data_IF_540559747547
#
_entry.id   IF_540559747547
#
_cell.length_a   1.000
_cell.length_b   1.000
_cell.length_c   1.000
_cell.angle_alpha   90.00
_cell.angle_beta   90.00
_cell.angle_gamma   90.00
#
_symmetry.space_group_name_H-M   'P 1'
#
loop_
_entity.id
_entity.type
_entity.pdbx_description
1 polymer ?
#
# COMPACT_ATOMS: atom_id res chain seq x y z
N UNK A 1 15.40 9.77 -14.17
CA UNK A 1 16.22 8.63 -13.58
C UNK A 1 14.95 7.86 -12.31
N UNK A 2 14.83 8.87 -11.42
CA UNK A 2 13.54 7.95 -10.38
C UNK A 2 12.23 7.38 -11.83
N UNK A 3 11.98 7.44 -12.48
CA UNK A 3 10.78 7.27 -13.01
C UNK A 3 11.44 5.72 -14.64
N UNK A 4 12.31 5.95 -14.70
CA UNK A 4 13.37 4.52 -15.58
C UNK A 4 12.49 3.35 -15.39
N UNK A 5 12.36 3.23 -14.20
CA UNK A 5 11.87 1.82 -13.87
C UNK A 5 10.78 1.08 -14.45
N UNK A 6 9.86 2.68 -14.58
CA UNK A 6 8.47 1.89 -15.10
C UNK A 6 8.54 1.69 -16.90
N UNK A 7 10.01 2.26 -17.57
CA UNK A 7 9.68 2.10 -18.70
C UNK A 7 8.53 1.09 -19.39
N UNK A 8 8.96 -0.08 -19.06
CA UNK A 8 8.33 -1.26 -19.73
C UNK A 8 6.73 -1.16 -19.38
N UNK A 9 6.12 -0.44 -18.83
CA UNK A 9 4.88 -0.70 -18.20
C UNK A 9 4.07 1.19 -18.50
N UNK A 10 4.97 2.16 -19.10
CA UNK A 10 4.69 3.31 -19.04
C UNK A 10 3.15 3.67 -20.49
N UNK A 11 2.94 2.88 -20.82
CA UNK A 11 1.89 3.03 -21.64
C UNK A 11 0.90 2.15 -20.49
N UNK A 12 0.89 2.08 -19.53
CA UNK A 12 0.10 1.35 -18.65
C UNK A 12 -0.15 2.55 -17.38
N UNK A 13 0.68 3.75 -17.67
CA UNK A 13 0.45 4.50 -16.56
C UNK A 13 -0.05 5.71 -17.24
N UNK A 14 -0.61 6.41 -16.27
CA UNK A 14 -1.02 8.11 -16.40
C UNK A 14 -0.17 8.49 -15.05
N UNK A 15 0.29 9.75 -15.67
CA UNK A 15 0.93 10.93 -14.73
C UNK A 15 0.11 11.88 -14.21
N UNK A 16 -0.03 12.75 -13.17
CA UNK A 16 -0.97 13.58 -12.41
C UNK A 16 0.39 14.89 -12.27
N UNK A 17 -0.36 15.75 -12.43
CA UNK A 17 0.74 17.15 -11.79
C UNK A 17 -0.87 18.42 -11.64
N UNK A 18 -0.68 19.08 -10.78
CA UNK A 18 -0.98 20.63 -10.27
C UNK A 18 -1.75 19.89 -9.15
N UNK A 19 -2.44 18.80 -9.18
CA UNK A 19 -3.17 18.48 -7.88
C UNK A 19 -2.59 18.38 -6.70
N UNK A 20 -3.39 18.65 -5.65
CA UNK A 20 -3.15 19.95 -4.21
C UNK A 20 -3.81 18.71 -3.22
N UNK A 21 -3.67 18.68 -2.10
CA UNK A 21 -4.19 18.55 -0.68
C UNK A 21 -4.24 20.01 0.05
N UNK A 22 -5.37 20.40 0.02
CA UNK A 22 -5.28 22.15 0.58
C UNK A 22 -5.30 21.33 2.00
N UNK A 23 -6.26 20.60 2.72
CA UNK A 23 -6.40 20.26 3.83
C UNK A 23 -5.11 19.56 4.99
N UNK A 24 -4.01 19.18 4.11
CA UNK A 24 -2.48 18.99 4.32
C UNK A 24 -1.73 19.98 5.27
N UNK A 25 -2.17 21.75 4.97
CA UNK A 25 -1.85 22.35 4.82
C UNK A 25 -2.06 23.32 6.60
N UNK A 26 -1.28 23.90 6.77
CA UNK A 26 -1.59 24.12 8.47
C UNK A 26 -2.69 24.51 8.89
N UNK A 27 -3.30 25.54 7.71
CA UNK A 27 -4.81 26.06 7.66
C UNK A 27 -5.16 26.94 8.97
N UNK A 28 -3.96 27.22 9.81
CA UNK A 28 -4.28 27.83 11.19
C UNK A 28 -3.43 26.89 12.61
N UNK A 29 -3.50 25.54 12.08
CA UNK A 29 -3.19 24.23 12.93
C UNK A 29 -1.09 24.41 13.68
N UNK A 30 -0.63 25.48 12.77
CA UNK A 30 0.87 25.78 12.90
C UNK A 30 1.26 24.62 12.53
N UNK A 31 2.40 23.48 12.77
CA UNK A 31 3.35 22.71 12.92
C UNK A 31 2.94 21.45 13.19
N UNK A 32 3.21 20.76 11.81
CA UNK A 32 2.23 19.12 11.91
C UNK A 32 2.27 18.31 10.39
N UNK A 33 3.19 18.69 9.77
CA UNK A 33 2.97 18.73 8.29
C UNK A 33 3.25 17.21 7.89
N UNK A 34 3.79 16.15 8.55
CA UNK A 34 4.06 14.79 8.27
C UNK A 34 2.25 14.51 8.68
N UNK A 35 1.93 14.39 9.86
CA UNK A 35 1.27 13.87 10.21
C UNK A 35 -0.22 14.62 9.39
N UNK A 36 -0.76 15.80 9.22
CA UNK A 36 -1.60 16.28 8.17
C UNK A 36 -1.38 15.70 6.69
N UNK A 37 -0.63 15.42 6.26
CA UNK A 37 -0.09 14.82 5.28
C UNK A 37 -0.46 13.52 5.05
N UNK A 38 -0.03 12.28 6.04
CA UNK A 38 -0.72 11.18 5.62
C UNK A 38 -2.34 10.85 6.26
N UNK A 39 -2.72 11.50 7.16
CA UNK A 39 -4.36 12.02 7.50
C UNK A 39 -4.77 12.36 6.01
N UNK A 40 -4.43 13.74 5.58
CA UNK A 40 -5.52 13.81 4.41
C UNK A 40 -5.23 13.13 3.12
N UNK A 41 -4.17 12.12 2.91
CA UNK A 41 -4.14 11.40 1.95
C UNK A 41 -4.95 10.59 0.90
N UNK A 42 -6.02 9.84 2.01
CA UNK A 42 -6.85 8.97 1.58
C UNK A 42 -7.97 9.46 1.84
N UNK A 43 -8.14 10.59 2.85
CA UNK A 43 -9.77 11.31 2.87
C UNK A 43 -9.87 12.48 2.50
N UNK A 44 -9.13 13.81 2.14
CA UNK A 44 -9.05 14.83 1.52
C UNK A 44 -9.99 15.76 2.95
N UNK A 45 -9.77 15.41 4.03
CA UNK A 45 -9.96 15.81 5.23
C UNK A 45 -8.73 16.41 6.28
N UNK A 46 -8.93 17.63 6.67
CA UNK A 46 -7.86 18.35 7.48
C UNK A 46 -7.79 17.45 9.34
N UNK A 47 -7.20 16.60 9.22
CA UNK A 47 -6.78 16.17 10.39
C UNK A 47 -6.98 16.82 11.86
N UNK A 48 -7.96 16.48 12.90
CA UNK A 48 -7.77 17.58 13.96
C UNK A 48 -6.99 17.34 14.53
N UNK A 49 -5.72 18.32 15.25
CA UNK A 49 -4.96 18.88 15.80
C UNK A 49 -5.18 18.16 17.16
N UNK A 50 -5.11 16.99 17.63
CA UNK A 50 -4.72 16.50 19.00
C UNK A 50 -3.82 15.26 19.02
N UNK A 51 -3.39 15.01 20.45
CA UNK A 51 -2.67 13.98 20.77
C UNK A 51 -2.91 12.87 21.37
N UNK A 52 -4.46 12.61 21.70
CA UNK A 52 -5.18 11.79 22.48
C UNK A 52 -6.26 11.49 21.50
N UNK A 53 -7.49 10.54 22.84
CA UNK A 53 -8.43 9.77 22.56
C UNK A 53 -8.97 11.07 21.47
N UNK A 54 -9.30 12.10 21.50
CA UNK A 54 -10.10 13.05 20.46
C UNK A 54 -9.73 13.38 18.68
N UNK A 55 -9.07 12.07 18.46
CA UNK A 55 -8.51 11.59 16.58
C UNK A 55 -9.67 11.89 15.54
N UNK A 56 -9.71 12.33 14.77
CA UNK A 56 -10.48 12.89 14.17
C UNK A 56 -9.58 13.01 12.60
N UNK A 57 -10.13 12.44 11.61
CA UNK A 57 -9.71 12.48 10.12
C UNK A 57 -11.29 12.50 9.01
N UNK A 58 -11.30 12.27 8.08
CA UNK A 58 -12.19 11.86 7.16
C UNK A 58 -12.20 10.12 6.96
N UNK A 59 -13.43 9.85 6.39
CA UNK A 59 -13.11 8.58 6.47
C UNK A 59 -12.55 8.29 4.81
N UNK A 60 -11.59 7.49 4.58
CA UNK A 60 -10.86 7.21 3.45
C UNK A 60 -11.32 6.76 2.39
N UNK A 61 -11.03 6.80 0.87
CA UNK A 61 -11.42 6.50 0.17
C UNK A 61 -11.61 4.71 0.00
N UNK A 62 -11.01 4.42 0.10
CA UNK A 62 -10.83 2.82 0.43
C UNK A 62 -11.83 2.66 0.96
N UNK A 63 -11.90 2.92 2.36
CA UNK A 63 -12.92 2.56 3.32
C UNK A 63 -14.22 3.01 2.66
N UNK A 64 -14.83 4.00 1.96
CA UNK A 64 -15.43 4.40 1.13
C UNK A 64 -16.04 3.08 0.41
N UNK A 65 -15.04 2.74 -0.75
CA UNK A 65 -15.34 1.46 -1.60
C UNK A 65 -15.34 0.55 -0.77
N UNK A 66 -14.50 0.30 0.30
CA UNK A 66 -14.68 -1.00 0.96
C UNK A 66 -16.01 -1.13 1.45
N UNK A 67 -16.86 -0.19 1.72
CA UNK A 67 -18.12 -0.21 2.62
C UNK A 67 -19.02 -0.83 1.14
N UNK A 68 -19.07 -0.33 0.31
CA UNK A 68 -19.78 -0.31 -0.61
C UNK A 68 -20.07 -1.57 -1.18
N UNK A 69 -18.58 -2.49 -1.44
CA UNK A 69 -18.48 -3.65 -2.01
C UNK A 69 -17.72 -4.69 -1.52
N UNK A 70 -17.22 -4.30 0.08
CA UNK A 70 -16.44 -5.54 0.50
C UNK A 70 -17.44 -6.38 0.80
N UNK A 71 -18.52 -6.63 0.38
CA UNK A 71 -19.35 -7.63 0.84
C UNK A 71 -19.57 -8.60 -0.29
N UNK A 72 -18.71 -8.89 -1.22
CA UNK A 72 -18.66 -9.36 -2.22
C UNK A 72 -17.40 -10.13 -2.53
N UNK A 73 -16.48 -10.05 -1.46
CA UNK A 73 -15.61 -10.53 -1.32
C UNK A 73 -15.28 -10.59 0.28
N UNK A 74 -14.40 -11.87 0.62
CA UNK A 74 -14.23 -12.50 2.39
C UNK A 74 -13.38 -10.86 2.89
N UNK A 75 -12.87 -10.14 2.52
CA UNK A 75 -12.31 -9.37 3.15
C UNK A 75 -12.98 -7.98 2.66
N UNK A 76 -12.90 -7.33 3.22
CA UNK A 76 -13.61 -5.66 2.66
C UNK A 76 -12.50 -5.06 2.27
N UNK A 77 -11.45 -5.44 2.72
CA UNK A 77 -10.26 -4.80 2.06
C UNK A 77 -8.92 -4.91 3.03
N UNK A 78 -7.45 -4.57 2.43
CA UNK A 78 -6.29 -5.03 3.68
C UNK A 78 -5.29 -3.67 3.33
N UNK A 79 -5.07 -3.22 4.71
CA UNK A 79 -4.20 -2.46 5.05
C UNK A 79 -2.50 -2.98 5.37
N UNK A 80 -1.73 -2.86 4.30
CA UNK A 80 -0.29 -2.47 4.58
C UNK A 80 0.61 -1.46 4.35
N UNK A 81 1.99 -2.37 5.39
CA UNK A 81 2.60 -1.26 5.22
C UNK A 81 4.49 -1.77 5.57
N UNK A 82 5.56 -1.36 5.23
CA UNK A 82 6.76 -1.92 5.32
C UNK A 82 7.54 -1.70 6.60
N UNK A 83 6.56 -0.45 7.18
CA UNK A 83 7.06 0.49 8.48
C UNK A 83 6.15 -0.03 9.98
N UNK A 84 6.76 -0.65 11.04
CA UNK A 84 5.68 -0.69 11.78
C UNK A 84 5.51 0.71 12.28
N UNK A 85 4.90 1.38 13.12
CA UNK A 85 4.31 2.78 13.71
C UNK A 85 3.67 2.87 15.08
N UNK A 86 4.06 3.99 16.04
CA UNK A 86 3.38 3.85 17.30
C UNK A 86 1.61 4.24 16.49
N UNK A 87 0.43 3.36 17.12
CA UNK A 87 -0.77 4.25 17.09
C UNK A 87 -1.27 4.92 17.63
N UNK A 88 -0.52 5.20 18.94
CA UNK A 88 -0.80 6.77 19.83
C UNK A 88 0.16 6.95 20.18
N UNK A 89 -0.01 8.44 21.45
CA UNK A 89 0.79 9.28 22.04
C UNK A 89 1.19 10.03 20.61
N UNK A 90 2.05 11.22 20.75
CA UNK A 90 2.77 12.62 20.14
C UNK A 90 3.54 11.70 18.86
N UNK A 91 3.42 12.31 17.93
CA UNK A 91 4.56 11.91 16.76
C UNK A 91 4.89 13.23 16.17
N UNK A 92 3.97 14.20 15.75
CA UNK A 92 4.41 15.41 15.54
C UNK A 92 3.40 16.12 15.95
N UNK A 93 4.17 17.60 16.33
CA UNK A 93 3.90 18.85 16.73
C UNK A 93 2.44 18.94 17.10
N UNK A 94 1.91 17.94 18.35
CA UNK A 94 0.65 18.49 18.61
C UNK A 94 -0.35 17.35 17.84
N UNK A 95 0.16 16.31 17.44
CA UNK A 95 -0.56 15.31 16.59
C UNK A 95 -0.19 14.10 16.61
N UNK A 96 -1.54 13.03 16.79
CA UNK A 96 -1.09 11.79 17.71
C UNK A 96 -0.36 11.04 16.44
N UNK A 97 0.22 9.86 16.76
CA UNK A 97 0.97 9.04 15.84
C UNK A 97 0.20 8.23 14.75
N UNK A 98 -0.95 8.32 15.59
CA UNK A 98 -2.18 7.25 14.25
C UNK A 98 -1.91 8.06 13.31
N UNK A 99 -2.34 9.64 13.38
CA UNK A 99 -2.23 10.60 11.92
C UNK A 99 -0.97 10.21 11.06
N UNK A 100 0.48 9.81 11.53
CA UNK A 100 1.96 9.74 10.47
C UNK A 100 1.80 8.36 10.20
N UNK A 101 0.82 7.29 10.35
CA UNK A 101 1.28 5.59 10.67
C UNK A 101 -0.01 5.07 9.67
N UNK A 102 -0.82 5.75 9.32
CA UNK A 102 -2.14 5.31 8.68
C UNK A 102 -2.45 6.34 7.80
N UNK A 103 -2.87 5.83 6.67
CA UNK A 103 -3.84 6.35 6.14
C UNK A 103 -4.93 5.78 5.34
N UNK A 104 -5.69 5.10 6.15
CA UNK A 104 -6.85 4.12 5.84
C UNK A 104 -7.33 4.87 6.95
N UNK A 105 -8.58 5.09 6.68
CA UNK A 105 -9.75 5.55 7.81
C UNK A 105 -11.31 4.93 7.76
N UNK A 106 -11.57 4.34 8.59
CA UNK A 106 -12.80 3.24 8.65
C UNK A 106 -14.00 4.41 8.58
N UNK A 107 -13.78 5.03 9.62
CA UNK A 107 -14.45 6.19 9.91
C UNK A 107 -14.03 7.44 10.88
N UNK A 108 -14.25 8.63 11.10
CA UNK A 108 -13.64 10.01 11.18
C UNK A 108 -12.61 9.88 11.99
N UNK A 109 -12.88 8.55 13.10
CA UNK A 109 -12.00 8.44 14.96
C UNK A 109 -11.52 7.26 14.68
N UNK A 110 -11.50 6.66 13.71
CA UNK A 110 -10.70 5.00 13.53
C UNK A 110 -10.20 4.74 12.29
N UNK A 111 -8.91 4.54 13.06
CA UNK A 111 -7.66 4.31 12.02
C UNK A 111 -7.58 2.76 11.46
N UNK A 112 -7.72 1.97 10.53
CA UNK A 112 -7.39 0.77 9.99
C UNK A 112 -5.53 1.15 9.91
N UNK A 113 -5.40 0.26 11.11
CA UNK A 113 -4.11 -0.38 11.33
C UNK A 113 -3.78 -1.91 10.80
N UNK A 114 -2.18 -0.68 9.82
CA UNK A 114 -1.66 -2.28 8.69
C UNK A 114 -1.04 -2.88 9.24
N UNK A 115 -1.30 -4.01 8.72
CA UNK A 115 -0.54 -5.16 9.31
C UNK A 115 1.36 -5.37 8.24
N UNK A 116 2.39 -5.36 9.20
CA UNK A 116 3.65 -5.21 8.76
C UNK A 116 3.79 -6.28 8.28
N UNK A 117 3.07 -7.91 8.97
CA UNK A 117 4.34 -8.85 8.93
C UNK A 117 3.61 -9.93 7.63
N UNK A 118 4.70 -10.21 7.09
CA UNK A 118 3.56 -10.99 5.83
C UNK A 118 3.24 -12.30 5.99
N UNK A 119 3.78 -12.58 7.23
CA UNK A 119 2.86 -14.16 7.59
C UNK A 119 2.07 -14.06 8.22
N UNK A 120 1.42 -12.66 9.14
CA UNK A 120 0.28 -12.82 9.62
C UNK A 120 -0.83 -12.69 8.63
N UNK A 121 -0.49 -11.49 7.36
CA UNK A 121 -1.26 -11.46 6.18
C UNK A 121 -1.27 -13.14 5.23
N UNK A 122 -0.61 -13.58 5.23
CA UNK A 122 -0.43 -15.13 4.58
C UNK A 122 -1.75 -15.83 5.28
N UNK A 123 -1.82 -16.34 6.79
CA UNK A 123 -2.00 -16.75 7.43
C UNK A 123 -4.02 -15.92 7.80
N UNK A 124 -3.74 -14.76 7.66
CA UNK A 124 -5.27 -14.31 7.48
C UNK A 124 -5.80 -14.78 6.34
N UNK A 125 -5.48 -14.21 4.97
CA UNK A 125 -6.03 -14.69 4.10
C UNK A 125 -6.19 -15.92 3.49
N UNK A 126 -4.99 -16.77 3.62
CA UNK A 126 -5.25 -18.16 2.99
C UNK A 126 -5.02 -19.23 4.24
N UNK A 127 -4.92 -18.99 5.37
CA UNK A 127 -5.02 -19.60 6.29
C UNK A 127 -6.58 -19.82 6.86
N UNK A 128 -7.23 -21.63 6.58
CA UNK A 128 -8.47 -21.96 7.10
C UNK A 128 -8.88 -21.32 8.50
N UNK A 129 -10.05 -21.02 8.72
CA UNK A 129 -10.60 -20.70 10.72
C UNK A 129 -10.49 -22.02 10.94
N UNK A 130 -9.49 -21.91 11.59
CA UNK A 130 -9.00 -23.25 12.62
C UNK A 130 -9.84 -22.42 13.81
N UNK A 131 -10.82 -23.22 14.23
CA UNK A 131 -11.38 -22.93 15.84
C UNK A 131 -10.44 -22.87 16.88
N UNK A 132 -10.21 -21.40 17.32
CA UNK A 132 -9.42 -20.81 18.87
C UNK A 132 -10.01 -22.09 19.81
N UNK A 133 -8.64 -23.24 19.70
CA UNK A 133 -8.42 -23.78 20.91
C UNK A 133 -7.30 -23.48 21.43
N UNK A 134 -6.69 -22.96 23.10
CA UNK A 134 -5.76 -22.90 23.04
C UNK A 134 -4.95 -23.69 23.66
N UNK A 135 -3.18 -23.40 23.18
CA UNK A 135 -2.31 -24.18 23.70
C UNK A 135 -2.17 -25.30 23.20
N UNK A 136 -1.26 -25.72 22.37
CA UNK A 136 -0.48 -26.75 22.10
C UNK A 136 0.27 -26.60 21.11
N UNK A 137 1.73 -26.52 21.79
CA UNK A 137 3.51 -26.85 20.85
C UNK A 137 3.24 -26.44 19.53
N UNK A 138 4.66 -25.68 19.32
CA UNK A 138 5.13 -25.09 17.95
C UNK A 138 5.29 -26.49 17.19
N UNK A 139 5.12 -27.68 17.73
CA UNK A 139 5.20 -28.79 16.79
C UNK A 139 3.62 -29.27 15.90
N UNK A 140 2.49 -28.77 16.98
CA UNK A 140 1.31 -28.49 16.28
C UNK A 140 1.74 -27.92 15.16
N UNK A 141 1.84 -26.32 15.43
CA UNK A 141 1.83 -25.44 14.24
C UNK A 141 2.72 -25.85 13.16
N UNK A 142 3.63 -26.46 13.04
CA UNK A 142 4.36 -26.78 11.74
C UNK A 142 3.28 -27.82 11.19
N UNK A 143 3.01 -29.29 11.80
CA UNK A 143 2.13 -29.86 11.35
C UNK A 143 0.52 -29.11 10.00
N UNK A 144 0.32 -27.68 11.28
CA UNK A 144 -0.55 -26.90 10.71
C UNK A 144 -0.44 -26.13 9.42
N UNK A 145 1.18 -25.59 9.36
CA UNK A 145 1.89 -25.13 8.07
C UNK A 145 1.50 -25.95 6.93
N UNK A 146 1.69 -27.36 6.63
CA UNK A 146 1.81 -28.27 6.11
C UNK A 146 0.11 -28.45 5.74
N UNK A 147 -0.56 -28.41 6.21
CA UNK A 147 -1.86 -28.59 6.24
C UNK A 147 -2.32 -27.48 5.57
N UNK A 148 -2.50 -26.53 5.59
CA UNK A 148 -2.72 -25.46 4.93
C UNK A 148 -2.67 -25.20 3.20
N UNK A 149 -1.21 -25.63 2.96
CA UNK A 149 -1.40 -25.65 1.95
C UNK A 149 -1.66 -26.78 1.28
N UNK A 150 -1.58 -28.17 1.94
CA UNK A 150 -2.18 -29.21 1.53
C UNK A 150 -3.93 -29.43 1.28
N UNK A 151 -4.24 -28.48 2.27
CA UNK A 151 -5.90 -28.20 1.87
C UNK A 151 -6.50 -27.28 0.62
N UNK A 152 -5.43 -26.22 0.69
CA UNK A 152 -5.55 -25.35 -0.72
C UNK A 152 -5.43 -25.92 -1.97
N UNK A 153 -4.39 -26.85 -2.05
CA UNK A 153 -4.31 -28.06 -2.91
C UNK A 153 -5.13 -29.22 -3.42
N UNK A 154 -5.69 -29.38 -2.45
CA UNK A 154 -7.02 -30.43 -2.28
C UNK A 154 -8.22 -29.98 -3.07
N UNK A 155 -8.26 -29.00 -2.26
CA UNK A 155 -9.88 -28.10 -3.05
C UNK A 155 -9.39 -27.66 -4.75
N UNK A 156 -8.06 -27.04 -4.40
CA UNK A 156 -7.73 -26.40 -6.23
C UNK A 156 -7.78 -28.47 -6.98
N UNK A 157 -7.46 -29.18 -6.34
CA UNK A 157 -7.20 -30.26 -7.15
C UNK A 157 -8.81 -31.15 -7.36
N UNK A 158 -9.72 -30.68 -6.67
CA UNK A 158 -11.44 -30.90 -6.83
C UNK A 158 -11.62 -30.11 -7.70
N UNK A 159 -11.40 -28.85 -7.60
CA UNK A 159 -12.09 -27.93 -8.50
C UNK A 159 -11.39 -28.17 -9.99
N UNK A 160 -10.03 -28.50 -10.25
CA UNK A 160 -9.38 -29.10 -11.45
C UNK A 160 -10.00 -29.73 -12.02
N UNK A 161 -10.95 -30.71 -11.62
CA UNK A 161 -11.50 -31.53 -12.25
C UNK A 161 -13.04 -31.47 -12.79
N UNK A 162 -13.37 -30.16 -12.30
CA UNK A 162 -14.48 -29.13 -12.91
C UNK A 162 -14.30 -28.25 -13.66
N UNK A 163 -13.16 -27.79 -14.02
CA UNK A 163 -13.44 -26.22 -15.18
C UNK A 163 -12.55 -26.68 -16.14
N UNK A 164 -12.36 -25.63 -17.30
CA UNK A 164 -11.90 -26.12 -18.09
C UNK A 164 -10.31 -25.71 -18.60
N UNK A 165 -9.89 -26.39 -19.67
CA UNK A 165 -7.93 -26.47 -19.55
C UNK A 165 -7.78 -25.34 -19.47
N UNK A 166 -7.92 -24.14 -20.09
CA UNK A 166 -7.65 -22.58 -19.64
C UNK A 166 -7.80 -22.17 -18.15
N UNK A 167 -8.93 -22.44 -17.35
CA UNK A 167 -8.76 -22.27 -16.29
C UNK A 167 -8.27 -22.87 -15.15
N UNK A 168 -7.58 -24.69 -15.40
CA UNK A 168 -6.77 -25.42 -15.05
C UNK A 168 -5.59 -24.38 -15.20
N UNK A 169 -4.89 -23.99 -16.22
CA UNK A 169 -3.75 -23.81 -16.32
C UNK A 169 -3.27 -21.80 -15.27
N UNK A 170 -4.84 -21.48 -15.38
CA UNK A 170 -4.60 -20.62 -14.12
C UNK A 170 -4.89 -21.15 -12.30
N UNK A 171 -5.09 -21.60 -12.60
CA UNK A 171 -5.31 -22.36 -10.71
C UNK A 171 -4.15 -23.46 -10.72
N UNK A 172 -3.37 -23.60 -11.95
CA UNK A 172 -1.81 -24.24 -11.77
C UNK A 172 -0.96 -22.54 -11.48
N UNK A 173 -0.93 -22.07 -12.08
CA UNK A 173 -0.65 -20.66 -11.75
C UNK A 173 -0.24 -19.92 -10.68
N UNK A 174 -1.84 -19.71 -9.98
CA UNK A 174 -1.99 -19.34 -8.61
C UNK A 174 -1.71 -19.95 -7.44
N UNK A 175 -1.81 -21.78 -7.79
CA UNK A 175 -0.93 -22.74 -7.08
C UNK A 175 0.54 -22.44 -6.12
N UNK A 176 1.35 -21.95 -8.02
CA UNK A 176 2.40 -21.89 -7.77
C UNK A 176 2.69 -20.55 -7.26
N UNK A 177 2.21 -19.42 -7.22
CA UNK A 177 2.64 -18.29 -6.17
C UNK A 177 2.57 -18.55 -5.10
N UNK A 178 1.29 -18.65 -4.48
CA UNK A 178 0.99 -19.13 -3.23
C UNK A 178 2.21 -20.37 -2.80
N UNK A 179 3.20 -20.92 -3.38
CA UNK A 179 3.79 -21.52 -2.61
C UNK A 179 5.40 -21.09 -2.82
N UNK A 180 5.34 -20.48 -3.86
CA UNK A 180 6.32 -19.50 -3.72
C UNK A 180 6.38 -18.50 -2.48
N UNK A 181 5.75 -17.83 -2.35
CA UNK A 181 5.26 -16.64 -1.51
C UNK A 181 5.65 -17.78 -0.02
N UNK A 182 4.70 -18.95 0.41
CA UNK A 182 5.18 -19.69 1.70
C UNK A 182 6.63 -19.80 2.05
N UNK A 183 7.38 -20.07 1.10
CA UNK A 183 8.73 -20.73 1.11
C UNK A 183 9.39 -19.69 1.05
N UNK A 184 9.01 -17.98 0.90
CA UNK A 184 9.76 -16.95 0.93
C UNK A 184 9.69 -16.48 2.23
N UNK A 185 7.97 -16.50 2.68
CA UNK A 185 8.30 -16.42 4.70
C UNK A 185 8.82 -17.17 5.24
N UNK A 186 8.93 -18.50 4.64
CA UNK A 186 9.63 -19.56 5.79
C UNK A 186 11.05 -19.50 5.50
N UNK A 187 11.64 -19.29 4.22
CA UNK A 187 13.32 -18.71 4.59
C UNK A 187 13.32 -17.12 5.27
N UNK A 188 12.45 -16.43 5.54
CA UNK A 188 12.67 -15.24 6.19
C UNK A 188 12.51 -15.75 7.82
N UNK A 189 11.76 -16.75 7.79
CA UNK A 189 11.55 -17.51 9.35
C UNK A 189 13.03 -18.35 10.00
N UNK A 190 13.62 -18.35 8.75
CA UNK A 190 15.19 -19.49 9.05
C UNK A 190 16.16 -18.39 9.40
N UNK A 191 16.46 -17.72 8.41
CA UNK A 191 17.32 -16.37 8.10
C UNK A 191 17.57 -15.73 9.78
N UNK A 192 16.10 -16.03 10.66
CA UNK A 192 16.68 -15.26 12.08
C UNK A 192 17.19 -16.18 12.86
N UNK A 193 16.97 -17.30 12.48
CA UNK A 193 17.24 -18.86 13.51
C UNK A 193 18.93 -18.47 13.86
N UNK A 194 19.51 -17.93 12.64
CA UNK A 194 21.15 -18.38 12.14
C UNK A 194 22.09 -16.75 12.75
N UNK A 195 21.27 -16.04 12.61
CA UNK A 195 21.87 -14.45 13.32
C UNK A 195 22.40 -14.71 14.72
N UNK A 196 23.96 -14.65 14.82
CA UNK A 196 24.88 -14.03 16.20
C UNK A 196 24.30 -13.55 17.21
N UNK A 197 24.31 -13.56 18.17
CA UNK A 197 23.29 -13.05 19.42
C UNK A 197 24.04 -11.68 19.58
N UNK A 198 24.59 -11.03 18.97
CA UNK A 198 24.93 -9.77 19.47
C UNK A 198 24.17 -8.54 18.33
N UNK A 199 23.29 -9.27 17.28
CA UNK A 199 23.10 -8.72 16.65
C UNK A 199 21.08 -8.39 17.00
N UNK A 200 20.79 -9.21 18.08
CA UNK A 200 19.34 -9.43 18.87
C UNK A 200 18.78 -8.25 19.35
N UNK A 201 19.94 -7.44 19.60
CA UNK A 201 19.49 -6.17 20.44
C UNK A 201 18.04 -5.32 19.99
N UNK A 202 17.46 -5.41 18.92
CA UNK A 202 15.81 -5.80 17.62
C UNK A 202 15.48 -6.66 17.09
N UNK A 203 14.44 -7.53 17.86
CA UNK A 203 13.53 -8.04 17.20
C UNK A 203 12.96 -8.08 16.65
N UNK A 204 13.49 -8.38 15.23
CA UNK A 204 12.58 -8.39 14.05
C UNK A 204 11.30 -9.50 14.09
N UNK A 205 9.79 -8.78 14.49
CA UNK A 205 9.00 -10.19 14.45
C UNK A 205 8.82 -11.49 13.58
N UNK A 206 8.63 -12.44 13.86
CA UNK A 206 8.83 -13.80 13.19
C UNK A 206 8.40 -13.36 11.61
N UNK A 207 8.31 -13.60 10.45
CA UNK A 207 8.08 -13.86 9.23
C UNK A 207 7.95 -12.30 8.76
N UNK A 208 8.74 -11.44 9.30
CA UNK A 208 9.48 -9.89 8.19
C UNK A 208 10.92 -10.76 8.10
N UNK A 209 11.35 -10.45 6.40
CA UNK A 209 12.28 -10.43 5.68
C UNK A 209 13.46 -9.82 6.47
N UNK A 210 14.59 -9.93 6.76
CA UNK A 210 15.68 -8.68 7.05
C UNK A 210 15.81 -7.81 6.29
N UNK A 211 15.87 -8.03 5.04
CA UNK A 211 16.14 -7.27 3.57
C UNK A 211 14.42 -6.18 3.53
N UNK A 212 14.65 -4.83 3.58
CA UNK A 212 14.00 -3.93 3.51
C UNK A 212 12.78 -4.24 1.81
N UNK A 213 14.10 -4.62 0.58
CA UNK A 213 13.54 -4.93 -0.74
C UNK A 213 12.46 -5.60 -0.29
N UNK A 214 12.62 -6.63 -0.23
CA UNK A 214 12.36 -8.32 0.09
C UNK A 214 11.17 -8.40 0.86
N UNK A 215 10.98 -7.19 1.75
CA UNK A 215 9.86 -7.08 2.58
C UNK A 215 8.77 -6.75 2.23
N UNK A 216 8.65 -5.27 1.48
CA UNK A 216 8.09 -4.57 0.49
C UNK A 216 7.71 -5.25 -0.53
N UNK A 217 8.36 -6.18 -1.35
CA UNK A 217 8.10 -7.34 -2.55
C UNK A 217 7.12 -8.54 -1.92
N UNK A 218 7.60 -8.81 -0.83
CA UNK A 218 6.68 -10.12 -0.59
C UNK A 218 5.36 -9.66 0.47
N UNK A 219 4.99 -8.07 0.50
CA UNK A 219 3.75 -7.51 0.75
C UNK A 219 3.10 -7.11 -0.40
N UNK A 220 3.83 -6.92 -1.59
CA UNK A 220 3.58 -6.34 -2.68
C UNK A 220 2.31 -7.89 -3.26
N UNK A 221 3.67 -8.88 -3.44
CA UNK A 221 3.08 -9.74 -3.57
C UNK A 221 2.09 -10.54 -2.85
N UNK A 222 1.83 -10.71 -1.58
CA UNK A 222 0.39 -11.42 -1.01
C UNK A 222 -0.39 -9.84 -1.40
N UNK A 223 -0.54 -8.37 -1.12
CA UNK A 223 -1.42 -7.84 -2.27
C UNK A 223 -1.83 -7.99 -3.22
N UNK A 224 -0.93 -8.40 -4.14
CA UNK A 224 -1.39 -8.97 -5.58
C UNK A 224 -1.84 -10.44 -5.39
N UNK A 225 -1.78 -11.34 -5.20
CA UNK A 225 -2.45 -12.08 -4.54
C UNK A 225 -3.86 -12.81 -4.23
N UNK A 226 -3.88 -11.30 -2.95
CA UNK A 226 -5.38 -11.29 -2.60
C UNK A 226 -6.10 -10.91 -3.75
N UNK A 227 -5.72 -9.76 -4.47
CA UNK A 227 -7.09 -9.36 -5.67
C UNK A 227 -6.51 -10.79 -6.83
N UNK A 228 -5.85 -11.24 -7.16
CA UNK A 228 -6.13 -12.51 -8.07
C UNK A 228 -7.18 -13.64 -7.33
N UNK A 229 -7.03 -13.75 -6.10
CA UNK A 229 -7.50 -15.08 -5.73
C UNK A 229 -9.24 -14.60 -5.46
N UNK A 230 -9.57 -12.93 -5.84
CA UNK A 230 -10.75 -12.36 -5.26
C UNK A 230 -11.06 -12.28 -3.84
N UNK A 231 -9.70 -12.61 -2.49
CA UNK A 231 -10.08 -11.96 -1.26
C UNK A 231 -10.50 -10.98 -0.82
N UNK A 232 -9.68 -9.91 -1.82
CA UNK A 232 -10.27 -8.91 -1.22
C UNK A 232 -10.31 -7.96 -2.84
N UNK A 233 -11.00 -6.71 -2.65
CA UNK A 233 -10.90 -5.86 -3.98
C UNK A 233 -10.49 -4.14 -3.70
N UNK A 234 -10.29 -4.20 -2.65
CA UNK A 234 -9.82 -2.79 -2.05
C UNK A 234 -8.22 -3.37 -0.86
N UNK A 235 -7.25 -2.20 -1.17
CA UNK A 235 -6.07 -2.45 -0.66
C UNK A 235 -5.27 -1.08 -0.74
N UNK A 236 -4.56 -0.75 0.80
CA UNK A 236 -3.95 0.56 0.69
C UNK A 236 -2.02 -0.17 1.44
N UNK A 237 -1.15 0.21 0.53
CA UNK A 237 0.43 0.07 0.76
C UNK A 237 0.86 1.37 1.19
N UNK A 238 1.47 1.35 2.47
CA UNK A 238 2.10 2.30 2.67
C UNK A 238 3.87 1.69 2.89
N UNK A 239 4.45 1.93 1.68
CA UNK A 239 5.95 1.65 1.54
C UNK A 239 6.92 2.52 2.44
N UNK A 240 6.47 3.14 3.25
CA UNK A 240 6.80 4.17 4.62
C UNK A 240 6.51 4.94 4.98
N UNK A 241 6.72 5.05 6.25
CA UNK A 241 5.47 5.97 7.04
C UNK A 241 6.06 7.36 6.72
N UNK A 242 4.71 8.25 6.92
CA UNK A 242 5.11 9.55 6.83
C UNK A 242 6.09 10.44 7.48
N UNK A 243 6.90 10.81 7.54
CA UNK A 243 8.09 11.27 8.64
C UNK A 243 9.32 10.18 8.80
N UNK A 244 9.40 9.27 7.85
CA UNK A 244 10.26 8.18 8.51
C UNK A 244 11.47 8.36 8.50
N UNK A 245 12.38 8.24 9.47
CA UNK A 245 14.24 8.19 9.11
C UNK A 245 14.91 7.47 9.24
N UNK A 246 14.07 6.16 8.22
CA UNK A 246 14.57 5.05 7.64
C UNK A 246 15.89 5.53 6.84
N UNK A 247 17.23 4.97 7.18
CA UNK A 247 18.56 4.95 6.61
C UNK A 247 18.37 4.08 5.40
N UNK A 248 18.69 3.81 4.13
CA UNK A 248 18.83 2.91 2.98
C UNK A 248 20.32 2.48 2.78
N UNK A 249 20.99 1.59 3.45
CA UNK A 249 22.55 1.60 3.42
C UNK A 249 22.65 0.28 2.08
N UNK A 250 21.82 -0.21 1.98
CA UNK A 250 21.41 -1.19 1.23
C UNK A 250 21.74 -0.60 -0.59
N UNK A 251 21.21 0.35 -0.86
CA UNK A 251 21.47 1.42 -1.69
C UNK A 251 22.81 2.20 -1.74
N UNK A 252 23.62 2.42 -0.31
CA UNK A 252 24.63 3.52 0.02
C UNK A 252 24.25 4.74 0.08
N UNK A 253 22.56 4.91 0.80
CA UNK A 253 22.27 6.15 1.63
C UNK A 253 22.39 5.64 3.26
N UNK A 254 23.51 6.00 4.29
CA UNK A 254 23.59 5.52 5.39
C UNK A 254 22.54 6.60 6.53
N UNK A 255 22.76 7.95 5.83
CA UNK A 255 21.25 9.16 6.75
C UNK A 255 20.34 8.64 6.93
N UNK A 256 19.63 9.10 7.44
CA UNK A 256 17.97 8.70 7.45
C UNK A 256 17.43 9.86 6.23
N UNK A 257 16.05 9.48 5.76
CA UNK A 257 15.30 9.77 4.84
C UNK A 257 14.75 11.30 5.23
N UNK A 258 14.33 11.24 6.42
CA UNK A 258 13.56 12.65 7.00
C UNK A 258 15.09 13.96 7.19
N UNK A 259 15.98 13.19 7.59
CA UNK A 259 17.27 14.03 7.57
C UNK A 259 17.67 15.03 6.70
N UNK A 260 17.72 13.90 5.33
CA UNK A 260 17.97 14.24 4.20
C UNK A 260 16.97 15.23 3.41
N UNK A 261 15.44 15.05 3.62
CA UNK A 261 14.63 15.98 2.79
C UNK A 261 14.41 17.41 3.35
N UNK A 262 15.10 17.47 4.55
CA UNK A 262 15.67 18.85 4.88
C UNK A 262 16.91 19.49 4.12
N UNK A 263 17.01 19.03 2.85
CA UNK A 263 17.92 19.27 2.18
C UNK A 263 18.39 21.05 1.88
N UNK A 264 18.22 21.40 2.17
CA UNK A 264 18.29 22.85 1.96
C UNK A 264 19.17 23.73 0.18
N UNK A 265 18.50 22.57 -0.52
CA UNK A 265 19.05 23.07 -1.97
C UNK A 265 20.27 22.25 -2.21
N UNK A 266 21.01 21.61 -1.36
CA UNK A 266 22.40 20.78 -1.18
C UNK A 266 22.22 19.82 -2.10
N UNK A 267 23.01 19.45 -3.50
CA UNK A 267 23.13 18.95 -4.40
C UNK A 267 23.50 17.69 -4.11
N UNK A 268 24.44 17.47 -2.83
CA UNK A 268 24.58 16.02 -2.19
C UNK A 268 23.56 15.25 -1.80
N UNK A 269 22.59 15.69 -1.15
CA UNK A 269 21.71 15.48 -0.29
C UNK A 269 20.27 15.32 -1.27
N UNK A 270 20.23 15.90 -2.14
CA UNK A 270 19.41 16.24 -3.55
C UNK A 270 19.56 14.71 -4.40
N UNK A 271 20.84 14.32 -4.31
CA UNK A 271 21.29 12.94 -5.16
C UNK A 271 20.84 11.68 -4.14
N UNK A 272 20.98 11.91 -3.04
CA UNK A 272 20.55 10.78 -2.22
C UNK A 272 19.11 10.48 -2.44
N UNK A 273 18.63 11.60 -1.83
CA UNK A 273 16.75 11.65 -1.93
C UNK A 273 16.55 10.97 -3.44
N UNK A 274 17.15 11.26 -4.61
CA UNK A 274 16.88 10.44 -5.42
C UNK A 274 17.03 9.60 -5.39
N UNK A 275 18.30 8.76 -5.46
CA UNK A 275 17.97 7.39 -4.83
C UNK A 275 17.38 6.73 -3.91
N UNK A 276 16.52 7.38 -3.23
CA UNK A 276 15.72 6.29 -2.57
C UNK A 276 14.75 6.57 -3.24
N UNK A 277 14.37 7.89 -3.80
CA UNK A 277 12.36 8.05 -4.68
C UNK A 277 12.57 6.97 -5.61
N UNK A 278 13.94 6.59 -6.73
CA UNK A 278 14.45 5.45 -7.60
C UNK A 278 14.12 4.26 -6.70
N UNK A 279 14.63 3.81 -5.78
CA UNK A 279 14.27 2.29 -4.73
C UNK A 279 12.26 2.33 -4.45
N UNK A 280 11.90 3.01 -4.16
CA UNK A 280 10.75 2.84 -4.06
C UNK A 280 9.81 3.04 -5.23
N UNK A 281 10.56 3.62 -6.03
CA UNK A 281 10.14 3.68 -8.01
C UNK A 281 10.51 2.28 -8.04
N UNK A 282 11.13 1.44 -8.24
CA UNK A 282 11.90 0.00 -8.70
C UNK A 282 10.19 -0.83 -7.77
N UNK A 283 9.97 -0.85 -6.41
CA UNK A 283 9.23 -1.68 -5.85
C UNK A 283 8.19 -1.71 -6.47
N UNK A 284 7.07 -0.32 -6.65
CA UNK A 284 6.02 -0.21 -7.36
C UNK A 284 6.09 -0.76 -9.16
N UNK A 285 7.27 -0.34 -9.63
CA UNK A 285 7.27 -1.31 -10.93
C UNK A 285 7.29 -3.11 -11.18
N UNK A 286 7.88 -3.31 -10.04
CA UNK A 286 7.72 -4.47 -10.48
C UNK A 286 6.77 -4.47 -9.32
N UNK A 287 5.40 -4.43 -8.49
CA UNK A 287 4.32 -4.57 -8.70
C UNK A 287 3.08 -4.68 -9.73
N UNK A 288 3.53 -3.33 -10.79
CA UNK A 288 2.83 -3.48 -11.81
C UNK A 288 3.11 -4.50 -12.72
N UNK A 289 4.38 -4.46 -13.16
CA UNK A 289 4.57 -5.63 -13.99
C UNK A 289 4.08 -7.08 -13.64
N UNK A 290 4.41 -7.35 -12.43
CA UNK A 290 3.71 -8.60 -11.87
C UNK A 290 2.10 -8.66 -11.99
N UNK A 291 1.08 -7.55 -11.88
CA UNK A 291 -0.24 -7.19 -12.21
C UNK A 291 -0.13 -7.44 -13.91
N UNK A 292 0.60 -7.10 -14.34
CA UNK A 292 -0.10 -6.86 -15.97
C UNK A 292 0.46 -8.18 -16.68
N UNK A 293 1.43 -9.07 -15.83
CA UNK A 293 1.62 -10.62 -16.33
C UNK A 293 0.72 -11.30 -15.85
N UNK A 294 -0.46 -11.12 -15.03
CA UNK A 294 -1.69 -11.95 -14.49
C UNK A 294 -2.53 -11.84 -15.75
N UNK A 295 -2.92 -13.02 -16.71
CA UNK A 295 -4.25 -12.79 -16.97
C UNK A 295 -5.49 -12.64 -16.47
N UNK A 296 -6.17 -11.87 -16.58
CA UNK A 296 -7.91 -11.66 -16.24
C UNK A 296 -8.55 -11.89 -17.54
N UNK A 297 -9.68 -12.50 -17.36
CA UNK A 297 -10.87 -12.22 -18.21
C UNK A 297 -10.14 -11.94 -19.89
N UNK A 298 -10.63 -10.83 -20.25
CA UNK A 298 -10.34 -10.44 -21.70
C UNK A 298 -8.83 -9.40 -21.51
N UNK A 299 -8.58 -9.25 -20.41
CA UNK A 299 -7.03 -8.66 -20.40
C UNK A 299 -6.40 -8.94 -18.98
N UNK A 300 -5.34 -8.51 -18.32
CA UNK A 300 -5.07 -8.56 -17.07
C UNK A 300 -5.43 -8.17 -15.47
N UNK A 301 -4.77 -8.43 -14.98
CA UNK A 301 -5.23 -7.91 -13.83
C UNK A 301 -4.91 -6.54 -13.22
N UNK A 302 -3.74 -5.70 -13.93
CA UNK A 302 -3.41 -4.48 -14.21
C UNK A 302 -5.01 -3.65 -14.67
N UNK A 303 -4.93 -4.04 -15.84
CA UNK A 303 -6.03 -3.56 -16.96
C UNK A 303 -7.50 -3.21 -16.10
N UNK A 304 -7.60 -4.50 -15.21
CA UNK A 304 -9.20 -4.27 -14.51
C UNK A 304 -8.63 -3.78 -13.23
N UNK A 305 -7.56 -3.38 -12.87
CA UNK A 305 -7.12 -2.51 -11.90
C UNK A 305 -7.06 -0.59 -11.92
N UNK A 306 -6.98 -0.17 -10.30
CA UNK A 306 -7.25 1.53 -10.50
C UNK A 306 -5.93 1.39 -9.24
N UNK A 307 -4.80 2.02 -9.44
CA UNK A 307 -3.56 1.91 -8.57
C UNK A 307 -3.08 3.07 -8.44
N UNK A 308 -3.01 4.21 -7.04
CA UNK A 308 -2.59 5.21 -7.23
C UNK A 308 -1.18 5.08 -6.49
N UNK A 309 -0.26 5.57 -6.78
CA UNK A 309 1.09 5.82 -6.12
C UNK A 309 1.35 7.40 -5.92
N UNK A 310 1.65 7.58 -4.65
CA UNK A 310 2.25 8.79 -4.56
C UNK A 310 2.61 9.35 -3.06
N UNK A 311 2.55 10.83 -3.20
CA UNK A 311 3.12 10.81 -1.57
C UNK A 311 1.69 12.36 -0.87
N UNK A 312 1.93 12.51 0.12
CA UNK A 312 1.29 13.79 0.65
C UNK A 312 1.77 14.88 0.57
N UNK A 313 3.17 15.26 0.82
CA UNK A 313 4.22 16.10 0.40
C UNK A 313 5.10 15.97 -0.90
N UNK A 314 5.35 17.16 -1.63
CA UNK A 314 5.77 16.75 -2.80
C UNK A 314 7.59 17.42 -2.60
N UNK A 315 7.45 18.55 -2.01
CA UNK A 315 8.90 18.58 -1.56
C UNK A 315 9.70 19.08 -0.12
N UNK A 316 9.84 17.60 0.44
CA UNK A 316 10.23 17.58 1.32
C UNK A 316 10.63 18.64 2.47
N UNK A 317 11.73 19.39 1.77
CA UNK A 317 12.65 20.62 2.48
C UNK A 317 11.37 21.78 2.96
N UNK A 318 10.49 21.92 2.08
CA UNK A 318 9.48 23.27 2.36
C UNK A 318 8.12 22.52 3.09
N UNK A 319 7.73 21.17 2.65
CA UNK A 319 6.84 20.50 3.53
C UNK A 319 5.24 20.69 2.84
N UNK A 320 5.16 21.16 1.41
CA UNK A 320 4.45 21.52 0.63
C UNK A 320 3.69 20.54 0.30
N UNK A 321 1.98 20.52 0.13
CA UNK A 321 0.46 19.92 -0.46
C UNK A 321 0.39 20.19 -1.68
N UNK A 322 1.12 20.84 -2.14
CA UNK A 322 0.60 21.40 -3.52
C UNK A 322 1.77 20.44 -4.80
N UNK A 323 0.68 20.17 -6.01
CA UNK A 323 1.80 19.65 -7.61
C UNK A 323 2.23 18.26 -6.86
N UNK A 324 1.60 17.44 -6.22
CA UNK A 324 1.98 15.99 -5.97
C UNK A 324 2.25 15.32 -6.48
N UNK A 325 3.40 14.51 -5.97
CA UNK A 325 3.56 13.34 -7.23
C UNK A 325 2.84 12.27 -7.05
N UNK A 326 1.83 12.26 -7.88
CA UNK A 326 0.59 11.25 -8.49
C UNK A 326 0.80 10.44 -9.62
N UNK A 327 0.52 8.95 -9.57
CA UNK A 327 0.69 8.49 -10.36
C UNK A 327 -0.35 7.45 -10.70
N UNK A 328 -1.17 7.16 -11.84
CA UNK A 328 -1.84 6.00 -11.24
C UNK A 328 -1.40 5.09 -12.31
N UNK A 329 -1.69 3.69 -12.06
CA UNK A 329 -1.07 2.61 -13.20
C UNK A 329 -2.74 1.77 -13.14
N UNK A 330 -2.91 0.92 -14.38
CA UNK A 330 -3.95 0.44 -14.46
C UNK A 330 -5.09 1.01 -15.23
N UNK A 331 -6.47 0.80 -15.93
CA UNK A 331 -7.16 0.99 -16.59
C UNK A 331 -8.59 0.77 -15.91
N UNK A 332 -8.84 0.22 -14.74
CA UNK A 332 -9.91 0.19 -14.24
C UNK A 332 -11.32 -0.13 -15.17
N UNK A 333 -11.15 -1.16 -15.72
CA UNK A 333 -12.66 -1.51 -16.99
C UNK A 333 -12.43 -0.64 -17.78
N UNK A 334 -11.47 0.51 -18.28
CA UNK A 334 -11.68 1.74 -18.96
C UNK A 334 -12.17 2.84 -18.52
N UNK A 335 -12.04 2.96 -17.38
CA UNK A 335 -12.36 3.97 -16.78
C UNK A 335 -11.40 4.87 -16.76
N UNK A 336 -10.18 4.66 -16.92
CA UNK A 336 -9.16 5.53 -16.91
C UNK A 336 -8.10 5.25 -18.29
N UNK A 337 -7.66 6.22 -19.37
CA UNK A 337 -6.83 6.22 -19.90
C UNK A 337 -5.69 6.58 -19.88
N UNK A 338 -4.69 5.16 -20.32
CA UNK A 338 -3.26 5.35 -19.24
C UNK A 338 -2.40 5.80 -20.14
N UNK A 339 -1.10 6.07 -20.47
CA UNK A 339 0.10 6.16 -21.29
C UNK A 339 0.08 7.62 -21.80
N UNK A 340 -0.34 8.55 -20.77
CA UNK A 340 -0.49 9.93 -20.84
C UNK A 340 0.35 10.70 -19.86
N UNK A 341 0.48 12.10 -20.08
CA UNK A 341 0.34 12.78 -18.78
C UNK A 341 -0.85 14.20 -18.82
N UNK A 342 -1.38 14.15 -17.62
CA UNK A 342 -2.17 15.25 -17.57
C UNK A 342 -2.21 16.38 -16.30
N UNK A 343 -1.55 17.51 -17.05
CA UNK A 343 -1.49 18.75 -16.17
C UNK A 343 -3.21 19.03 -15.85
N UNK A 344 -3.39 19.61 -14.61
CA UNK A 344 -4.32 20.56 -14.05
C UNK A 344 -3.44 21.56 -13.76
N UNK A 345 -4.95 22.87 -13.66
CA UNK A 345 -4.54 23.79 -12.82
C UNK A 345 -4.01 23.71 -11.89
N UNK A 346 -3.31 24.59 -11.41
CA UNK A 346 -2.85 24.82 -9.60
C UNK A 346 -3.40 24.61 -8.87
N UNK A 347 -3.54 23.83 -7.63
CA UNK A 347 -4.59 23.50 -6.46
C UNK A 347 -5.76 22.65 -7.04
N UNK A 348 -5.63 22.11 -8.06
CA UNK A 348 -7.14 21.14 -8.27
C UNK A 348 -6.88 20.41 -6.98
N UNK A 349 -7.82 20.05 -6.20
CA UNK A 349 -8.12 18.98 -4.92
C UNK A 349 -7.67 17.86 -5.63
N UNK A 350 -6.89 16.91 -4.82
CA UNK A 350 -6.72 15.74 -5.09
C UNK A 350 -7.87 14.75 -4.86
N UNK A 351 -8.28 15.34 -3.70
CA UNK A 351 -9.74 14.74 -3.82
C UNK A 351 -11.07 14.32 -4.66
N UNK A 352 -10.48 15.47 -6.17
CA UNK A 352 -11.33 14.75 -7.34
C UNK A 352 -11.20 13.20 -7.96
N UNK A 353 -9.85 13.41 -7.84
CA UNK A 353 -9.59 12.18 -8.28
C UNK A 353 -10.12 10.88 -7.18
N UNK A 354 -10.06 10.98 -5.69
CA UNK A 354 -10.42 9.81 -5.02
C UNK A 354 -11.76 9.67 -5.36
N UNK A 355 -12.67 11.08 -5.51
CA UNK A 355 -13.91 10.75 -6.15
C UNK A 355 -14.66 9.96 -6.84
N UNK A 356 -13.45 10.50 -8.14
CA UNK A 356 -13.76 9.62 -9.61
C UNK A 356 -13.64 7.90 -9.29
N UNK A 357 -11.82 7.83 -8.29
CA UNK A 357 -12.17 6.17 -8.05
C UNK A 357 -13.06 5.84 -7.08
N UNK A 358 -13.59 6.16 -6.00
CA UNK A 358 -14.85 6.30 -5.45
C UNK A 358 -16.26 5.66 -6.42
N UNK A 359 -16.59 6.21 -7.18
CA UNK A 359 -17.63 6.32 -8.09
C UNK A 359 -17.38 4.92 -9.18
N UNK A 360 -16.15 5.24 -9.77
CA UNK A 360 -15.81 3.96 -10.61
C UNK A 360 -15.82 2.60 -10.21
N UNK A 361 -15.00 2.57 -8.71
CA UNK A 361 -16.26 1.30 -8.28
C UNK A 361 -17.18 1.00 -8.05
N UNK A 362 -18.05 1.54 -8.39
CA UNK A 362 -19.70 1.93 -7.96
C UNK A 362 -20.00 2.49 -6.53
N UNK A 363 -19.24 2.57 -5.87
CA UNK A 363 -19.71 3.95 -5.07
C UNK A 363 -20.48 4.73 -5.36
N UNK A 364 -21.88 5.18 -4.51
CA UNK A 364 -22.71 6.36 -4.59
C UNK A 364 -22.07 7.26 -4.01
N UNK A 365 -21.39 8.52 -3.96
CA UNK A 365 -20.68 9.77 -3.26
C UNK A 365 -21.25 10.77 -4.31
N UNK A 366 -21.55 11.84 -4.03
CA UNK A 366 -21.44 13.34 -4.76
C UNK A 366 -20.15 13.93 -4.56
N UNK A 367 -20.10 13.62 -3.07
CA UNK A 367 -18.80 14.73 -2.81
C UNK A 367 -17.83 13.65 -1.95
N UNK A 368 -16.40 14.10 -1.97
CA UNK A 368 -15.30 13.44 -0.72
C UNK A 368 -14.68 14.35 -0.33
N UNK A 369 -14.60 14.44 0.88
CA UNK A 369 -13.36 15.28 1.03
C UNK A 369 -13.47 16.62 0.94
N UNK A 370 -12.61 17.52 0.11
CA UNK A 370 -12.55 18.61 -0.23
C UNK A 370 -13.03 19.02 -1.75
N UNK A 371 -13.27 17.91 -2.45
CA UNK A 371 -13.77 17.42 -4.13
C UNK A 371 -14.45 18.69 -4.21
N UNK A 372 -14.54 19.25 -5.63
CA UNK A 372 -14.98 19.93 -6.31
C UNK A 372 -16.08 19.25 -7.47
N UNK A 373 -15.59 18.14 -7.55
CA UNK A 373 -16.44 17.46 -8.73
C UNK A 373 -14.94 15.63 -8.89
N UNK A 374 -15.72 15.59 -9.92
CA UNK A 374 -14.76 14.37 -10.32
C UNK A 374 -13.33 15.31 -10.80
N UNK A 375 -12.29 14.45 -10.98
CA UNK A 375 -11.28 14.67 -12.15
C UNK A 375 -11.51 14.95 -13.71
N UNK A 376 -11.58 15.78 -14.67
CA UNK A 376 -11.95 15.81 -15.70
C UNK A 376 -10.44 15.05 -16.72
N UNK A 377 -11.40 14.32 -17.37
CA UNK A 377 -10.04 14.01 -19.04
C UNK A 377 -9.36 12.45 -18.56
N UNK A 378 -9.91 11.70 -17.31
CA UNK A 378 -8.91 10.67 -17.09
C UNK A 378 -9.66 9.23 -18.52
N UNK A 379 -11.07 9.39 -18.79
CA UNK A 379 -11.36 8.64 -19.55
C UNK A 379 -10.79 8.69 -21.12
N UNK A 380 -10.18 10.45 -21.36
CA UNK A 380 -9.92 10.55 -22.92
C UNK A 380 -10.44 11.70 -23.11
#
# INVERSE_FOLDING_TARGET
>A
KILSSFEHVKRDLLILSGLTHDKGRGNGDGAGDHARSAGVFLTGVQPLKSEGAEIRAGVSADQVIAKAIGHQTRFASLELGAETGRQSGKCDSGYSCAYSNNISWRDEATPMTKEVNPKLVFERFFGNQIPSEESESQARRKLFRQSILDFVLEDARRLEKKVSYRDKQKLNEYLTAVREIEQRIERADLEKQDRPDYLTEFETPEGIPSSYEEHIKLLGDLMILSFQADVTRVGTFMLANEGSNRSYRHIGVNEGHHSLSHHQNDPAKLAKISEINAFHARQVAYMIQKMKSIPEGDGTLLDHSMIVYGAGISDGNRHNNENLPIMIAGQGNGLIRTGRHLSYEFETPMANLLLSMIQGMGAKADRFGDSTGLLRGLNG
#
